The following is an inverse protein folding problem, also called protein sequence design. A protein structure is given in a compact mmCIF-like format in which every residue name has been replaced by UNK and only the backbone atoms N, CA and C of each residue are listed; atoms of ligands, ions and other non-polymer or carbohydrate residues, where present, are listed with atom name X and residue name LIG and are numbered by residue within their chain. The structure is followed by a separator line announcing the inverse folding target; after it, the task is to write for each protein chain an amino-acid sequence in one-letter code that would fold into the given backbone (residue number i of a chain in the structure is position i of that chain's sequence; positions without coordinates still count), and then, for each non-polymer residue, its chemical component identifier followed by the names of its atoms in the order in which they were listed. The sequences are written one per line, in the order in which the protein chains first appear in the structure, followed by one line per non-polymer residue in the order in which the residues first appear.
data_IF_524227500206
#
_entry.id   IF_524227500206
#
_cell.length_a   1.000
_cell.length_b   1.000
_cell.length_c   1.000
_cell.angle_alpha   90.00
_cell.angle_beta   90.00
_cell.angle_gamma   90.00
#
_symmetry.space_group_name_H-M   'P 1'
#
loop_
_entity.id
_entity.type
_entity.pdbx_description
1 polymer ?
#
# COMPACT_ATOMS: atom_id res chain seq x y z
N UNK A 1 16.18 -26.00 1.78
CA UNK A 1 15.39 -25.33 0.51
C UNK A 1 13.73 -25.41 0.41
N UNK A 2 13.52 -24.15 1.30
CA UNK A 2 12.01 -23.76 1.55
C UNK A 2 11.80 -22.39 0.77
N UNK A 3 11.52 -22.07 -0.49
CA UNK A 3 11.75 -21.05 -1.07
C UNK A 3 10.30 -20.15 -0.52
N UNK A 4 10.36 -19.10 0.32
CA UNK A 4 8.80 -18.33 0.80
C UNK A 4 8.86 -17.62 -1.00
N UNK A 5 7.65 -18.67 -0.84
CA UNK A 5 6.48 -18.43 -1.92
C UNK A 5 6.03 -17.04 -1.77
N UNK A 6 6.14 -16.16 -2.08
CA UNK A 6 4.95 -15.24 -1.97
C UNK A 6 3.69 -15.63 -2.51
N UNK A 7 2.62 -15.88 -1.52
CA UNK A 7 1.19 -17.04 -1.84
C UNK A 7 0.82 -15.44 -3.00
N UNK A 8 0.26 -16.38 -3.71
CA UNK A 8 -0.60 -15.18 -4.76
C UNK A 8 -1.38 -14.67 -4.53
N UNK A 9 -1.61 -13.07 -4.38
CA UNK A 9 -2.71 -12.08 -4.10
C UNK A 9 -4.01 -12.82 -3.58
N UNK A 10 -3.76 -13.59 -4.70
CA UNK A 10 -5.58 -14.42 -4.50
C UNK A 10 -5.30 -15.63 -4.45
N UNK A 11 -5.42 -16.94 -3.81
CA UNK A 11 -5.45 -18.32 -3.89
C UNK A 11 -6.00 -18.68 -5.05
N UNK A 12 -7.04 -18.51 -5.88
CA UNK A 12 -7.56 -18.75 -6.80
C UNK A 12 -6.82 -17.64 -8.41
N UNK A 13 -6.89 -18.12 -9.43
CA UNK A 13 -6.68 -17.27 -10.35
C UNK A 13 -8.20 -17.04 -11.09
N UNK A 14 -8.29 -15.47 -10.09
CA UNK A 14 -9.06 -14.63 -11.04
C UNK A 14 -9.24 -14.77 -12.93
N UNK A 15 -11.04 -14.92 -13.53
CA UNK A 15 -10.54 -14.81 -14.74
C UNK A 15 -10.89 -12.84 -15.01
N UNK A 16 -10.16 -12.59 -16.09
CA UNK A 16 -10.61 -11.16 -16.31
C UNK A 16 -12.34 -10.97 -15.93
N UNK A 17 -13.34 -11.76 -16.57
CA UNK A 17 -14.75 -10.74 -16.14
C UNK A 17 -14.90 -10.75 -14.18
N UNK A 18 -14.04 -12.08 -13.55
CA UNK A 18 -14.36 -11.49 -12.50
C UNK A 18 -13.06 -10.35 -11.62
N UNK A 19 -12.45 -10.09 -12.57
CA UNK A 19 -11.91 -8.89 -12.11
C UNK A 19 -12.55 -7.92 -12.43
N UNK A 20 -12.91 -7.45 -13.41
CA UNK A 20 -13.89 -6.59 -14.07
C UNK A 20 -15.21 -6.25 -13.35
N UNK A 21 -15.46 -7.42 -12.97
CA UNK A 21 -16.85 -7.54 -11.93
C UNK A 21 -16.64 -7.31 -10.28
N UNK A 22 -15.53 -7.14 -10.16
CA UNK A 22 -15.02 -7.06 -8.52
C UNK A 22 -14.37 -5.41 -8.55
N UNK A 23 -14.23 -4.65 -9.84
CA UNK A 23 -13.45 -3.33 -10.34
C UNK A 23 -14.78 -2.70 -10.59
N UNK A 24 -16.29 -3.31 -10.96
CA UNK A 24 -17.31 -2.91 -11.19
C UNK A 24 -18.06 -2.45 -9.80
N UNK A 25 -18.04 -3.36 -8.98
CA UNK A 25 -18.85 -3.17 -7.77
C UNK A 25 -17.95 -2.40 -6.76
N UNK A 26 -16.82 -1.98 -6.58
CA UNK A 26 -16.19 -1.46 -5.79
C UNK A 26 -16.13 0.31 -6.40
N UNK A 27 -16.38 0.49 -7.88
CA UNK A 27 -16.85 1.61 -8.48
C UNK A 27 -18.35 2.01 -8.05
N UNK A 28 -19.51 0.78 -8.07
CA UNK A 28 -20.39 1.45 -7.55
C UNK A 28 -20.54 2.03 -5.62
N UNK A 29 -19.61 1.07 -4.90
CA UNK A 29 -19.59 1.58 -3.46
C UNK A 29 -19.51 3.22 -3.64
N UNK A 30 -18.36 3.45 -4.47
CA UNK A 30 -17.46 5.20 -4.38
C UNK A 30 -18.90 5.50 -5.38
N UNK A 31 -19.43 5.38 -5.98
CA UNK A 31 -20.74 5.88 -6.82
C UNK A 31 -21.73 6.33 -5.63
N UNK A 32 -22.03 6.25 -4.89
CA UNK A 32 -22.70 6.69 -3.88
C UNK A 32 -22.41 7.50 -2.93
N UNK A 33 -21.20 7.62 -3.20
CA UNK A 33 -20.37 9.01 -2.31
C UNK A 33 -20.46 10.14 -2.03
N UNK A 34 -20.38 11.04 -0.85
CA UNK A 34 -20.51 12.68 -1.23
C UNK A 34 -19.34 12.87 -1.66
N UNK A 35 -18.70 12.26 -2.19
CA UNK A 35 -17.38 13.14 -2.76
C UNK A 35 -17.49 12.65 -4.75
N UNK A 36 -17.10 13.75 -5.24
CA UNK A 36 -17.42 14.09 -6.62
C UNK A 36 -16.54 13.20 -7.58
N UNK A 37 -16.87 12.78 -8.53
CA UNK A 37 -16.43 11.89 -9.54
C UNK A 37 -15.45 12.31 -9.83
N UNK A 38 -14.88 13.20 -10.59
CA UNK A 38 -14.08 14.15 -10.45
C UNK A 38 -12.45 14.46 -9.79
N UNK A 39 -13.15 14.13 -8.40
CA UNK A 39 -11.96 14.17 -7.10
C UNK A 39 -11.26 12.72 -6.60
N UNK A 40 -12.30 11.95 -7.22
CA UNK A 40 -11.53 10.43 -6.67
C UNK A 40 -10.52 9.79 -6.60
N UNK A 41 -10.18 10.44 -7.57
CA UNK A 41 -8.50 10.21 -8.28
C UNK A 41 -7.48 11.01 -7.41
N UNK A 42 -7.73 11.86 -6.69
CA UNK A 42 -7.14 12.45 -6.20
C UNK A 42 -7.09 11.99 -4.39
N UNK A 43 -7.55 10.86 -4.00
CA UNK A 43 -7.97 9.62 -2.91
C UNK A 43 -7.92 8.25 -3.32
N UNK A 44 -7.63 7.85 -4.43
CA UNK A 44 -7.66 6.56 -5.31
C UNK A 44 -6.13 6.36 -5.50
N UNK A 45 -4.92 7.35 -6.15
CA UNK A 45 -3.95 7.23 -6.64
C UNK A 45 -3.15 7.22 -5.45
N UNK A 46 -2.77 7.98 -4.80
CA UNK A 46 -1.98 8.06 -3.62
C UNK A 46 -2.53 7.17 -2.51
N UNK A 47 -3.47 6.20 -2.15
CA UNK A 47 -3.56 4.78 -1.35
C UNK A 47 -3.39 3.99 -2.17
N UNK A 48 -3.36 3.71 -3.25
CA UNK A 48 -2.82 2.77 -4.32
C UNK A 48 -1.30 2.93 -4.48
N UNK A 49 -0.52 3.57 -4.58
CA UNK A 49 1.06 4.14 -4.53
C UNK A 49 1.21 3.86 -3.03
N UNK A 50 0.69 4.27 -2.27
CA UNK A 50 0.94 3.53 -0.53
C UNK A 50 0.87 2.75 -0.27
N UNK A 51 -0.07 2.02 -0.72
CA UNK A 51 -0.25 0.09 -0.63
C UNK A 51 1.07 -0.54 -1.32
N UNK A 52 1.38 -0.15 -2.66
CA UNK A 52 2.38 -0.60 -3.22
C UNK A 52 3.81 -0.33 -2.75
N UNK A 53 3.95 0.97 -2.33
CA UNK A 53 5.09 1.24 -1.41
C UNK A 53 5.16 0.08 -0.05
N UNK A 54 4.40 -0.07 0.44
CA UNK A 54 4.54 -1.28 1.49
C UNK A 54 4.90 -2.50 0.90
N UNK A 55 3.86 -2.61 0.15
CA UNK A 55 4.02 -4.36 -0.61
C UNK A 55 5.67 -4.66 -1.26
N UNK A 56 6.00 -3.30 -1.66
CA UNK A 56 7.54 -3.57 -1.83
C UNK A 56 8.74 -3.84 -0.87
N UNK A 57 8.49 -2.70 0.04
CA UNK A 57 8.94 -2.94 1.17
C UNK A 57 8.75 -4.31 2.29
N UNK A 58 7.59 -4.55 1.98
CA UNK A 58 7.44 -6.61 2.48
C UNK A 58 7.95 -7.54 1.61
N UNK A 59 8.36 -7.41 0.59
CA UNK A 59 9.37 -7.82 -0.63
C UNK A 59 10.47 -8.22 -0.36
N UNK A 60 11.14 -6.71 -0.36
CA UNK A 60 13.09 -6.10 -0.57
C UNK A 60 13.00 -7.22 1.20
N UNK A 61 12.12 -6.70 2.00
CA UNK A 61 12.70 -7.38 3.15
C UNK A 61 12.62 -8.85 3.48
N UNK A 62 11.20 -9.82 2.94
CA UNK A 62 11.32 -11.16 2.73
C UNK A 62 12.52 -11.74 1.99
N UNK A 63 12.86 -10.96 1.18
CA UNK A 63 14.05 -11.50 -0.07
C UNK A 63 15.41 -11.31 0.68
N UNK A 64 15.25 -10.27 1.63
CA UNK A 64 16.70 -10.21 2.10
C UNK A 64 16.99 -10.99 3.16
N UNK A 65 15.84 -11.69 3.70
CA UNK A 65 15.99 -12.37 5.30
C UNK A 65 16.12 -14.05 4.86
N UNK A 66 15.41 -14.34 3.57
CA UNK A 66 15.41 -14.89 3.02
C UNK A 66 17.18 -15.29 2.20
N UNK A 67 17.87 -14.63 1.83
CA UNK A 67 18.83 -14.48 1.35
C UNK A 67 20.46 -14.79 2.58
N UNK A 68 20.25 -13.74 3.21
CA UNK A 68 21.17 -13.42 4.31
C UNK A 68 20.68 -13.38 5.44
N UNK A 69 19.56 -13.63 6.00
CA UNK A 69 19.17 -14.49 7.68
C UNK A 69 19.37 -13.30 8.05
N UNK A 70 19.05 -12.00 7.65
CA UNK A 70 19.26 -10.32 8.33
C UNK A 70 18.47 -9.62 7.43
N UNK A 71 18.19 -8.65 7.58
CA UNK A 71 17.60 -7.36 6.60
C UNK A 71 18.44 -6.30 6.85
N UNK A 72 18.88 -5.48 5.77
CA UNK A 72 19.34 -4.39 5.39
C UNK A 72 18.64 -3.43 5.48
N UNK A 73 18.05 -2.61 6.27
CA UNK A 73 17.30 -1.87 6.55
C UNK A 73 17.47 -0.79 5.23
N UNK A 74 18.52 -0.05 5.36
CA UNK A 74 19.33 1.36 4.91
C UNK A 74 19.39 0.82 2.87
N UNK A 75 19.39 -0.31 2.16
CA UNK A 75 19.06 -0.98 1.13
C UNK A 75 18.10 -0.54 0.33
N UNK A 76 16.41 -0.83 1.47
CA UNK A 76 15.12 -0.91 0.53
C UNK A 76 15.03 0.65 0.13
N UNK A 77 14.62 0.63 -1.00
CA UNK A 77 13.96 1.34 -1.87
C UNK A 77 13.48 2.70 -1.45
N UNK A 78 12.57 2.01 -0.53
CA UNK A 78 11.92 3.29 0.45
C UNK A 78 11.31 2.73 1.77
N UNK A 79 12.22 4.41 2.09
CA UNK A 79 11.93 3.76 3.78
C UNK A 79 10.09 3.97 4.73
N UNK A 80 9.74 2.86 5.37
CA UNK A 80 8.31 2.86 5.31
C UNK A 80 8.56 2.48 7.18
N UNK A 81 8.13 3.50 7.91
CA UNK A 81 8.48 3.54 9.17
C UNK A 81 7.33 2.87 9.90
N UNK A 82 7.23 2.08 10.53
CA UNK A 82 6.36 1.17 11.64
C UNK A 82 4.66 1.74 11.75
N UNK A 83 4.78 2.41 12.39
CA UNK A 83 3.18 3.41 12.53
C UNK A 83 3.27 4.32 11.15
N UNK A 84 3.57 3.80 9.87
CA UNK A 84 2.96 4.52 8.57
C UNK A 84 2.69 2.64 7.45
N UNK A 85 2.94 1.60 7.97
CA UNK A 85 2.86 0.89 6.85
C UNK A 85 1.40 0.63 7.01
N UNK A 86 1.16 0.06 6.03
CA UNK A 86 -0.45 -0.52 5.74
C UNK A 86 -0.88 -0.95 6.59
N UNK A 87 -0.86 -2.20 7.46
CA UNK A 87 -1.49 -2.76 8.39
C UNK A 87 -1.51 -1.76 9.62
N UNK A 88 -0.79 -0.75 9.91
CA UNK A 88 -1.24 -0.23 11.04
C UNK A 88 -2.25 0.92 11.05
N UNK A 89 -2.46 1.72 9.71
CA UNK A 89 -3.31 2.04 9.54
C UNK A 89 -5.09 1.79 9.11
N UNK A 90 -4.81 -0.03 8.66
CA UNK A 90 -5.68 -1.09 8.28
C UNK A 90 -6.44 -1.16 9.87
N UNK A 91 -5.46 -1.60 10.80
CA UNK A 91 -5.94 -1.45 12.19
C UNK A 91 -6.69 -0.86 13.12
N UNK A 92 -6.54 0.91 12.51
CA UNK A 92 -7.02 1.29 13.09
C UNK A 92 -8.39 2.11 13.20
N UNK A 93 -9.31 1.83 14.37
CA UNK A 93 -10.31 1.74 14.08
C UNK A 93 -11.24 2.99 14.44
N UNK A 94 -10.59 4.08 14.54
CA UNK A 94 -11.41 5.45 14.62
C UNK A 94 -10.19 6.45 14.32
N UNK A 95 -11.22 7.23 13.19
CA UNK A 95 -9.92 8.60 13.22
C UNK A 95 -9.47 7.95 12.10
N UNK A 96 -9.71 6.87 11.11
CA UNK A 96 -8.68 6.10 9.71
C UNK A 96 -8.24 7.48 9.13
N UNK A 97 -8.97 8.28 8.43
CA UNK A 97 -8.22 9.61 7.70
C UNK A 97 -7.35 10.19 8.12
N UNK A 98 -7.37 10.52 9.74
CA UNK A 98 -6.12 11.31 10.32
C UNK A 98 -4.62 10.06 10.50
N UNK A 99 -5.29 9.29 10.37
CA UNK A 99 -4.49 7.95 10.41
C UNK A 99 -2.96 7.82 9.01
N UNK A 100 -4.46 7.83 7.99
CA UNK A 100 -3.63 7.86 6.45
C UNK A 100 -3.02 9.22 6.40
N UNK A 101 -3.42 9.94 6.73
CA UNK A 101 -2.43 11.39 6.79
C UNK A 101 -1.19 11.22 7.28
N UNK A 102 -1.02 11.05 8.38
CA UNK A 102 -0.39 11.11 9.20
C UNK A 102 0.92 9.45 8.23
N UNK A 103 0.34 8.73 8.39
CA UNK A 103 0.89 7.61 7.64
C UNK A 103 1.93 8.06 6.15
N UNK A 104 0.91 8.71 5.33
CA UNK A 104 1.24 9.03 4.30
C UNK A 104 2.47 10.83 4.54
N UNK A 105 2.12 11.18 5.20
CA UNK A 105 3.88 12.59 5.72
C UNK A 105 4.63 11.72 6.34
N UNK A 106 4.34 10.57 6.99
CA UNK A 106 5.75 9.93 7.25
C UNK A 106 6.84 8.98 6.61
N UNK A 107 6.18 8.34 5.72
CA UNK A 107 6.51 7.84 4.51
C UNK A 107 7.24 9.13 3.59
N UNK A 108 6.62 9.93 3.25
CA UNK A 108 7.46 11.40 2.55
C UNK A 108 8.44 11.95 3.13
N UNK A 109 8.39 12.16 4.58
CA UNK A 109 9.37 12.35 5.08
C UNK A 109 10.91 11.93 5.29
N UNK A 110 10.46 10.03 5.45
CA UNK A 110 11.36 9.57 5.66
C UNK A 110 11.96 9.22 4.38
N UNK A 111 11.64 9.97 2.85
CA UNK A 111 11.96 9.14 1.86
C UNK A 111 11.86 10.56 0.92
N UNK A 112 12.44 11.76 1.47
CA UNK A 112 12.47 13.36 0.96
C UNK A 112 12.72 13.67 0.01
N UNK A 113 14.24 12.70 -1.12
CA UNK A 113 15.13 12.54 -1.93
C UNK A 113 13.72 12.28 -3.14
N UNK A 114 13.31 11.26 -2.77
CA UNK A 114 12.27 10.74 -3.44
C UNK A 114 10.58 11.09 -3.91
N UNK A 115 10.36 11.26 -2.79
CA UNK A 115 8.50 11.54 -2.33
C UNK A 115 8.09 12.94 -1.93
N UNK A 116 9.03 13.62 -1.75
CA UNK A 116 8.89 15.39 -1.87
C UNK A 116 7.91 15.78 -2.73
N UNK A 117 6.76 16.43 -1.93
CA UNK A 117 5.63 16.50 -2.55
C UNK A 117 4.38 15.55 -3.46
N UNK A 118 5.16 14.25 -3.53
CA UNK A 118 4.13 13.34 -4.12
C UNK A 118 2.99 12.93 -3.44
N UNK A 119 2.73 12.97 -1.83
CA UNK A 119 1.54 12.83 -1.32
C UNK A 119 0.44 14.00 -1.57
N UNK A 120 1.08 15.13 -1.59
CA UNK A 120 0.26 16.35 -1.28
C UNK A 120 0.46 17.22 0.06
#
# INVERSE_FOLDING_TARGET
MIAVHQPPLFEETITLSQLESHLWEAANILRGSPVDRTDWKSYILPLLFYKRICDVWDEEYADTVEMYGEDFIDEHRFQVPADCHWTAVRETPVNVGTALSNALRGIESANQEHLYGVFG
#
